data_IF_103399085551
#
_entry.id   IF_103399085551
#
_cell.length_a   1.000
_cell.length_b   1.000
_cell.length_c   1.000
_cell.angle_alpha   90.00
_cell.angle_beta   90.00
_cell.angle_gamma   90.00
#
_symmetry.space_group_name_H-M   'P 1'
#
loop_
_entity.id
_entity.type
_entity.pdbx_description
1 polymer ?
#
# COMPACT_ATOMS: atom_id res chain seq x y z
N UNK A 1 -2.90 21.32 10.38
CA UNK A 1 -2.17 22.16 9.06
C UNK A 1 -1.64 23.32 9.23
N UNK A 2 -0.40 23.31 8.98
CA UNK A 2 0.49 24.48 9.44
C UNK A 2 0.41 24.83 8.26
N UNK A 3 -0.35 26.07 7.78
CA UNK A 3 0.20 26.19 6.31
C UNK A 3 1.29 27.99 6.43
N UNK A 4 1.86 27.84 7.73
CA UNK A 4 3.12 28.59 7.67
C UNK A 4 4.78 27.94 6.46
N UNK A 5 4.51 29.13 6.26
CA UNK A 5 5.81 29.33 4.67
C UNK A 5 6.74 28.02 5.21
N UNK A 6 7.61 27.87 4.27
CA UNK A 6 8.88 27.01 4.57
C UNK A 6 9.67 27.45 5.25
N UNK A 7 10.82 26.94 6.23
CA UNK A 7 11.69 27.51 6.71
C UNK A 7 11.54 28.39 8.22
N UNK A 8 10.22 28.60 8.51
CA UNK A 8 9.81 29.39 9.89
C UNK A 8 9.54 29.12 10.51
N UNK A 9 8.04 28.07 10.60
CA UNK A 9 7.71 27.19 12.02
C UNK A 9 6.89 26.55 11.40
N UNK A 10 6.91 25.05 11.88
CA UNK A 10 6.34 23.85 11.37
C UNK A 10 6.63 23.54 9.73
N UNK A 11 5.98 21.80 9.40
CA UNK A 11 6.38 21.36 7.92
C UNK A 11 5.49 21.66 7.01
N UNK A 12 5.77 21.32 5.86
CA UNK A 12 4.79 21.11 4.74
C UNK A 12 3.14 20.85 5.43
N UNK A 13 2.24 21.48 5.18
CA UNK A 13 1.29 20.50 5.69
C UNK A 13 0.60 20.39 4.55
N UNK A 14 -0.49 18.66 4.14
CA UNK A 14 -1.10 18.66 2.98
C UNK A 14 -2.67 18.32 2.96
N UNK A 15 -3.39 19.05 2.82
CA UNK A 15 -4.96 19.28 3.18
C UNK A 15 -5.51 17.89 2.40
N UNK A 16 -6.24 16.78 3.26
CA UNK A 16 -7.42 16.29 3.18
C UNK A 16 -7.82 16.34 1.38
N UNK A 17 -8.17 15.25 0.63
CA UNK A 17 -8.78 15.36 -0.70
C UNK A 17 -10.44 15.83 -0.49
N UNK A 18 -11.07 15.60 0.64
CA UNK A 18 -12.39 15.95 0.30
C UNK A 18 -12.58 16.12 2.28
N UNK A 19 -13.80 16.79 2.69
CA UNK A 19 -13.87 16.76 4.25
C UNK A 19 -15.38 15.97 3.87
N UNK A 20 -15.17 15.01 4.84
CA UNK A 20 -16.02 13.76 5.49
C UNK A 20 -16.59 13.55 6.88
N UNK A 21 -15.66 14.48 7.43
CA UNK A 21 -15.90 14.80 8.62
C UNK A 21 -17.50 14.90 9.20
N UNK A 22 -18.37 14.28 10.20
CA UNK A 22 -19.39 14.22 11.00
C UNK A 22 -19.54 15.37 11.72
N UNK A 23 -21.02 15.82 11.84
CA UNK A 23 -21.47 16.70 12.74
C UNK A 23 -19.98 16.56 14.44
N UNK A 24 -19.89 17.85 14.84
CA UNK A 24 -19.70 17.25 16.60
C UNK A 24 -20.18 16.47 17.21
N UNK A 25 -20.23 15.64 18.04
CA UNK A 25 -21.09 14.78 18.57
C UNK A 25 -21.38 13.43 17.95
N UNK A 26 -21.27 13.56 17.36
CA UNK A 26 -20.94 12.16 16.07
C UNK A 26 -19.19 11.34 16.22
N UNK A 27 -19.85 10.01 16.56
CA UNK A 27 -18.61 9.17 16.04
C UNK A 27 -17.78 9.20 15.14
N UNK A 28 -16.49 9.17 15.02
CA UNK A 28 -15.41 9.31 13.83
C UNK A 28 -14.85 8.07 13.69
N UNK A 29 -14.34 7.68 12.54
CA UNK A 29 -14.05 6.49 12.24
C UNK A 29 -12.38 6.89 11.26
N UNK A 30 -11.47 6.43 11.77
CA UNK A 30 -10.50 6.51 11.46
C UNK A 30 -9.35 4.91 11.09
N UNK A 31 -8.94 4.89 9.90
CA UNK A 31 -7.77 4.07 9.36
C UNK A 31 -6.84 4.82 9.07
N UNK A 32 -5.40 4.35 9.50
CA UNK A 32 -4.09 5.17 8.99
C UNK A 32 -3.30 4.23 8.99
N UNK A 33 -2.44 3.61 7.86
CA UNK A 33 -1.66 3.19 7.48
C UNK A 33 -0.60 4.18 7.57
N UNK A 34 0.50 3.82 8.20
CA UNK A 34 1.83 4.83 8.24
C UNK A 34 3.10 3.97 8.56
N UNK A 35 3.99 4.19 7.44
CA UNK A 35 5.30 4.25 8.01
C UNK A 35 6.00 5.13 8.86
N UNK A 36 6.91 4.45 9.51
CA UNK A 36 8.33 5.49 10.52
C UNK A 36 9.02 5.73 9.75
N UNK A 37 10.17 6.65 9.70
CA UNK A 37 10.92 7.51 9.24
C UNK A 37 12.33 6.21 9.25
N UNK A 38 13.19 5.84 8.22
CA UNK A 38 14.28 4.83 8.30
C UNK A 38 15.50 5.34 9.03
N UNK A 39 16.70 5.07 9.41
CA UNK A 39 17.87 5.40 9.84
C UNK A 39 18.91 4.56 9.45
N UNK A 40 20.00 4.35 9.23
CA UNK A 40 21.09 3.59 8.71
C UNK A 40 21.82 2.84 10.30
N UNK A 41 22.59 2.50 10.20
CA UNK A 41 22.92 1.79 11.58
C UNK A 41 23.92 3.19 12.41
N UNK A 42 24.41 4.03 11.63
CA UNK A 42 24.87 5.60 12.17
C UNK A 42 24.12 6.36 12.74
N UNK A 43 22.47 5.80 12.52
CA UNK A 43 21.59 7.12 13.06
C UNK A 43 21.09 7.80 12.05
N UNK A 44 21.62 8.07 10.89
CA UNK A 44 21.23 8.67 9.80
C UNK A 44 20.00 8.60 8.98
N UNK A 45 19.08 9.81 9.10
CA UNK A 45 17.76 9.26 8.44
C UNK A 45 17.84 8.99 7.03
N UNK A 46 17.35 8.37 6.66
CA UNK A 46 17.74 8.22 5.00
C UNK A 46 16.33 7.35 4.46
N UNK A 47 15.46 7.90 5.03
CA UNK A 47 14.22 8.00 4.25
C UNK A 47 12.95 8.71 5.45
N UNK A 48 11.92 9.66 4.98
CA UNK A 48 11.20 10.32 5.48
C UNK A 48 10.26 9.37 5.90
N UNK A 49 9.37 9.49 7.29
CA UNK A 49 7.98 9.38 7.36
C UNK A 49 6.78 9.31 6.25
N UNK A 50 6.48 8.25 6.14
CA UNK A 50 4.94 8.84 5.02
C UNK A 50 3.83 8.12 5.41
N UNK A 51 2.67 8.78 5.59
CA UNK A 51 1.35 7.84 5.55
C UNK A 51 0.81 7.56 3.95
N UNK A 52 1.16 5.95 4.25
CA UNK A 52 0.35 5.41 3.08
C UNK A 52 -1.39 5.93 2.53
N UNK A 53 -2.32 5.38 3.84
CA UNK A 53 -3.23 5.99 3.58
C UNK A 53 -3.92 6.49 5.11
N UNK A 54 -4.86 7.44 4.77
CA UNK A 54 -5.87 8.18 6.15
C UNK A 54 -7.19 7.57 5.48
N UNK A 55 -8.00 7.38 5.95
CA UNK A 55 -9.19 7.06 5.32
C UNK A 55 -10.22 7.58 6.70
N UNK A 56 -10.83 8.17 6.61
CA UNK A 56 -11.60 8.85 7.82
C UNK A 56 -13.50 8.48 6.75
N UNK A 57 -14.53 7.98 8.31
CA UNK A 57 -15.60 7.30 7.83
C UNK A 57 -15.65 6.64 6.38
N UNK A 58 -14.34 6.39 6.46
CA UNK A 58 -14.63 5.12 5.24
C UNK A 58 -14.11 5.48 3.93
N UNK A 59 -14.01 6.75 3.94
CA UNK A 59 -13.47 7.62 2.86
C UNK A 59 -12.07 7.79 2.59
N UNK A 60 -11.31 7.74 2.00
CA UNK A 60 -9.98 7.72 1.44
C UNK A 60 -9.45 9.68 1.42
N UNK A 61 -8.89 9.83 2.56
CA UNK A 61 -8.90 11.53 2.53
C UNK A 61 -7.29 11.43 2.16
N UNK A 62 -6.42 10.94 2.67
CA UNK A 62 -4.62 10.93 1.91
C UNK A 62 -4.53 10.02 1.67
N UNK A 63 -3.88 10.38 0.67
CA UNK A 63 -2.69 8.97 0.10
C UNK A 63 -1.37 9.32 -0.34
N UNK A 64 -0.55 8.65 0.30
CA UNK A 64 1.29 9.04 -0.29
C UNK A 64 1.84 10.49 -0.11
N UNK A 65 1.27 10.80 1.55
CA UNK A 65 1.62 11.68 2.37
C UNK A 65 2.91 12.08 2.89
N UNK A 66 4.17 11.97 2.27
CA UNK A 66 5.50 12.02 2.76
C UNK A 66 5.28 13.51 3.60
N UNK A 67 6.33 12.56 5.30
CA UNK A 67 5.94 13.99 6.16
C UNK A 67 7.79 14.27 6.59
N UNK A 68 8.35 15.57 6.15
CA UNK A 68 9.49 15.95 6.54
C UNK A 68 10.29 15.98 7.47
N UNK A 69 9.86 15.79 9.11
CA UNK A 69 9.83 16.12 10.52
C UNK A 69 8.44 16.28 11.32
N UNK A 70 9.05 16.21 12.61
CA UNK A 70 7.80 16.33 13.33
C UNK A 70 7.04 17.57 12.98
N UNK A 71 5.74 17.71 13.64
CA UNK A 71 4.77 18.66 13.69
C UNK A 71 5.31 19.62 14.51
N UNK A 72 4.74 20.80 14.48
CA UNK A 72 4.99 21.71 15.45
C UNK A 72 4.61 21.05 17.16
N UNK A 73 5.03 22.10 18.46
CA UNK A 73 4.52 21.39 19.43
C UNK A 73 4.53 19.80 19.56
N UNK A 74 5.68 18.86 18.94
CA UNK A 74 5.47 17.73 19.30
C UNK A 74 5.64 17.41 20.66
N UNK A 75 5.59 16.41 21.19
CA UNK A 75 5.78 15.72 22.21
C UNK A 75 7.42 15.04 22.19
N UNK A 76 7.80 15.09 21.39
CA UNK A 76 9.27 14.81 21.31
C UNK A 76 10.02 15.41 20.13
N UNK A 77 11.38 16.06 20.16
CA UNK A 77 11.68 16.95 19.40
C UNK A 77 12.25 16.45 17.84
N UNK A 78 12.67 14.99 17.89
CA UNK A 78 13.53 14.28 17.71
C UNK A 78 12.66 13.02 16.51
N UNK A 79 13.27 12.78 15.43
CA UNK A 79 12.46 11.44 14.75
C UNK A 79 13.34 10.41 15.11
N UNK A 80 12.26 9.50 15.46
CA UNK A 80 12.70 8.07 15.92
C UNK A 80 12.08 6.70 14.77
N UNK A 81 12.78 6.12 14.55
CA UNK A 81 11.60 4.58 13.88
C UNK A 81 10.71 4.11 14.86
N UNK A 82 10.78 4.04 16.22
CA UNK A 82 9.91 3.92 17.06
C UNK A 82 9.48 4.71 17.79
N UNK A 83 8.32 4.87 18.57
CA UNK A 83 7.84 6.00 19.43
C UNK A 83 6.51 5.58 20.01
N UNK A 84 6.19 6.30 21.00
CA UNK A 84 4.82 5.98 21.64
C UNK A 84 3.58 6.37 20.21
N UNK A 85 2.68 6.06 20.94
CA UNK A 85 1.50 6.75 19.94
C UNK A 85 0.75 7.87 21.06
N UNK A 86 0.37 9.10 20.42
CA UNK A 86 0.30 10.26 20.91
C UNK A 86 -1.20 10.66 20.48
N UNK A 87 -2.02 10.75 21.52
CA UNK A 87 -3.79 11.66 20.98
C UNK A 87 -3.53 12.87 21.42
N UNK A 88 -3.58 13.86 20.85
CA UNK A 88 -3.43 14.96 21.02
C UNK A 88 -5.33 15.13 21.61
N UNK A 89 -4.85 16.28 23.11
CA UNK A 89 -6.30 16.18 23.57
C UNK A 89 -6.92 17.51 24.12
N UNK A 90 -6.05 18.75 23.65
CA UNK A 90 -5.60 20.22 23.98
C UNK A 90 -6.55 21.18 23.89
N UNK A 91 -7.21 20.31 22.20
CA UNK A 91 -8.07 21.51 21.10
C UNK A 91 -9.89 21.53 21.56
N UNK A 92 -9.91 21.11 22.67
CA UNK A 92 -11.08 20.69 23.16
C UNK A 92 -11.48 19.26 23.14
N UNK A 93 -12.78 18.75 24.19
CA UNK A 93 -12.96 17.51 24.85
C UNK A 93 -13.18 16.90 23.10
N UNK A 94 -12.61 15.28 23.42
CA UNK A 94 -12.54 14.14 23.02
C UNK A 94 -13.09 13.41 23.51
N UNK A 95 -13.15 12.36 23.06
CA UNK A 95 -13.84 10.80 23.59
C UNK A 95 -12.96 9.89 22.51
N UNK A 96 -12.25 8.77 22.90
CA UNK A 96 -12.06 8.02 22.09
C UNK A 96 -11.95 6.83 22.82
N UNK A 97 -12.31 5.61 22.19
CA UNK A 97 -12.43 4.43 21.86
C UNK A 97 -11.81 3.22 20.74
N UNK A 98 -11.81 2.27 21.37
CA UNK A 98 -11.66 0.88 20.30
C UNK A 98 -10.22 1.60 19.68
N UNK A 99 -8.99 1.84 20.13
CA UNK A 99 -7.83 2.28 19.96
C UNK A 99 -7.64 0.24 19.42
N UNK A 100 -7.31 0.11 17.79
CA UNK A 100 -6.66 -0.72 17.60
C UNK A 100 -5.42 -0.42 16.85
N UNK A 101 -3.63 -1.29 16.93
CA UNK A 101 -3.08 -0.67 15.80
C UNK A 101 -2.37 -2.33 15.54
N UNK A 102 -1.65 -2.69 14.39
CA UNK A 102 -1.09 -3.91 13.52
C UNK A 102 0.49 -2.98 13.73
N UNK A 103 1.55 -3.82 14.01
CA UNK A 103 2.61 -3.58 13.66
C UNK A 103 2.82 -4.32 12.33
N UNK A 104 2.93 -4.16 11.54
CA UNK A 104 3.59 -4.68 9.95
C UNK A 104 5.70 -4.44 10.17
N UNK A 105 6.40 -5.63 10.52
CA UNK A 105 7.29 -5.40 10.26
C UNK A 105 7.96 -5.62 9.18
N UNK A 106 8.88 -5.26 8.46
CA UNK A 106 8.91 -5.35 7.09
C UNK A 106 9.53 -6.62 6.82
N UNK A 107 8.80 -7.55 6.54
CA UNK A 107 9.51 -8.75 6.09
C UNK A 107 9.16 -8.35 4.99
N UNK A 108 10.23 -8.74 3.98
CA UNK A 108 9.91 -8.91 2.69
C UNK A 108 9.66 -10.46 1.82
N UNK A 109 8.85 -10.67 1.43
CA UNK A 109 8.83 -11.93 0.64
C UNK A 109 9.98 -12.07 -0.73
N UNK A 110 10.72 -13.20 -0.39
CA UNK A 110 11.52 -13.15 -1.80
C UNK A 110 10.51 -13.92 -2.48
N UNK A 111 11.03 -14.01 -4.39
CA UNK A 111 10.37 -14.60 -5.30
C UNK A 111 11.56 -15.31 -6.43
N UNK A 112 11.01 -16.78 -6.69
CA UNK A 112 11.80 -17.45 -7.40
C UNK A 112 11.05 -18.37 -8.40
N UNK A 113 11.81 -18.82 -9.26
CA UNK A 113 11.22 -19.70 -10.93
C UNK A 113 10.26 -19.19 -11.25
N UNK A 114 10.45 -17.65 -11.63
CA UNK A 114 9.73 -16.69 -11.88
C UNK A 114 9.01 -17.36 -13.77
N UNK A 115 7.91 -17.24 -14.16
CA UNK A 115 8.05 -17.33 -15.70
C UNK A 115 6.62 -16.82 -15.89
N UNK A 116 7.46 -15.39 -16.86
CA UNK A 116 6.15 -14.55 -16.74
C UNK A 116 6.14 -15.18 -18.76
N UNK A 117 4.92 -15.23 -18.91
CA UNK A 117 3.72 -15.36 -20.20
C UNK A 117 3.42 -13.96 -20.63
N UNK A 118 3.07 -13.80 -21.82
CA UNK A 118 2.61 -12.79 -22.71
C UNK A 118 1.74 -13.36 -23.58
N UNK A 119 0.40 -12.21 -23.40
CA UNK A 119 -0.33 -12.89 -24.73
C UNK A 119 -1.38 -11.87 -24.95
N UNK A 120 -1.81 -12.06 -26.33
CA UNK A 120 -1.96 -11.01 -26.99
C UNK A 120 -3.69 -10.73 -27.24
N UNK A 121 -4.30 -9.83 -26.84
CA UNK A 121 -5.60 -9.67 -27.36
C UNK A 121 -6.49 -8.53 -26.42
N UNK A 122 -7.59 -7.83 -26.96
CA UNK A 122 -8.05 -7.21 -26.02
C UNK A 122 -9.20 -7.83 -25.21
N UNK A 123 -8.81 -7.69 -23.92
CA UNK A 123 -9.33 -8.35 -22.92
C UNK A 123 -10.61 -7.37 -21.92
N UNK A 124 -12.00 -7.47 -21.97
CA UNK A 124 -12.67 -6.18 -21.32
C UNK A 124 -12.92 -7.08 -19.64
N UNK A 125 -12.65 -8.68 -20.35
CA UNK A 125 -12.71 -8.88 -18.53
C UNK A 125 -11.34 -9.89 -18.38
N UNK A 126 -11.03 -10.84 -17.22
CA UNK A 126 -10.35 -11.64 -17.16
C UNK A 126 -10.73 -12.76 -17.70
N UNK A 127 -10.56 -13.47 -19.07
CA UNK A 127 -11.30 -14.52 -19.55
C UNK A 127 -9.84 -16.14 -18.74
N UNK A 128 -10.52 -17.20 -18.95
CA UNK A 128 -10.24 -18.52 -18.89
C UNK A 128 -8.61 -18.64 -19.75
N UNK A 129 -7.27 -18.48 -19.28
CA UNK A 129 -6.05 -18.04 -19.38
C UNK A 129 -5.87 -19.50 -20.34
N UNK A 130 -6.29 -20.54 -20.37
CA UNK A 130 -6.22 -21.45 -21.66
C UNK A 130 -6.93 -21.46 -22.76
N UNK A 131 -7.47 -20.18 -22.95
CA UNK A 131 -7.88 -19.70 -23.96
C UNK A 131 -7.23 -18.78 -24.64
N UNK A 132 -6.55 -17.97 -24.43
CA UNK A 132 -5.75 -16.91 -24.66
C UNK A 132 -4.35 -17.73 -25.44
N UNK A 133 -4.06 -16.98 -27.01
CA UNK A 133 -2.71 -16.79 -28.03
C UNK A 133 -1.44 -16.29 -27.22
N UNK A 134 -1.15 -16.92 -26.42
CA UNK A 134 0.34 -17.10 -26.10
C UNK A 134 1.21 -16.56 -27.00
N UNK A 135 1.76 -15.59 -26.73
CA UNK A 135 2.99 -14.68 -27.70
C UNK A 135 4.33 -14.76 -27.04
N UNK A 136 4.64 -15.21 -26.03
CA UNK A 136 5.86 -14.73 -25.50
C UNK A 136 6.08 -16.13 -24.21
N UNK A 137 7.29 -16.57 -23.52
CA UNK A 137 7.17 -17.08 -22.06
C UNK A 137 8.72 -17.19 -22.11
N UNK A 138 9.18 -16.45 -20.73
CA UNK A 138 10.45 -16.55 -20.36
C UNK A 138 10.31 -16.32 -18.97
N UNK A 139 11.72 -17.15 -18.49
CA UNK A 139 12.00 -16.85 -17.13
C UNK A 139 12.95 -15.92 -16.67
N UNK A 140 12.41 -15.17 -15.71
CA UNK A 140 13.00 -14.05 -15.00
C UNK A 140 12.87 -13.97 -13.52
N UNK A 141 13.91 -13.05 -13.66
CA UNK A 141 14.22 -12.98 -11.72
C UNK A 141 13.53 -11.92 -10.62
N UNK A 142 12.72 -11.06 -11.85
CA UNK A 142 12.14 -10.30 -10.88
C UNK A 142 10.52 -10.27 -11.75
N UNK A 143 9.57 -9.49 -10.98
CA UNK A 143 8.23 -9.16 -11.07
C UNK A 143 8.34 -8.02 -11.89
N UNK A 144 7.83 -7.62 -13.71
CA UNK A 144 8.56 -6.03 -13.90
C UNK A 144 7.76 -5.70 -14.60
N UNK A 145 6.82 -4.92 -14.08
CA UNK A 145 5.16 -4.21 -15.14
C UNK A 145 5.52 -3.27 -15.62
N UNK A 146 6.67 -2.16 -15.48
CA UNK A 146 7.04 -1.30 -16.15
C UNK A 146 6.84 -1.47 -17.76
N UNK A 147 7.61 -2.34 -18.15
CA UNK A 147 7.29 -2.42 -20.07
C UNK A 147 5.94 -2.56 -20.49
N UNK A 148 4.82 -2.72 -19.48
CA UNK A 148 3.34 -2.91 -19.64
C UNK A 148 2.64 -1.30 -19.69
N UNK A 149 3.40 0.02 -18.84
CA UNK A 149 2.43 0.81 -18.98
C UNK A 149 3.51 1.89 -19.61
N UNK A 150 4.37 1.23 -20.76
CA UNK A 150 5.02 1.98 -21.76
C UNK A 150 4.33 1.71 -23.03
N UNK A 151 3.91 0.52 -23.04
CA UNK A 151 3.06 -0.36 -24.33
C UNK A 151 1.60 0.66 -24.89
N UNK A 152 1.60 0.99 -26.02
CA UNK A 152 0.03 1.55 -26.14
C UNK A 152 -0.67 0.12 -26.92
N UNK A 153 0.17 -1.32 -26.40
CA UNK A 153 -0.58 -2.71 -27.26
C UNK A 153 -1.14 -3.13 -25.95
N UNK A 154 -2.49 -3.79 -26.08
CA UNK A 154 -3.47 -4.21 -25.26
C UNK A 154 -2.83 -5.93 -24.69
N UNK A 155 -2.19 -5.68 -23.99
CA UNK A 155 -1.61 -7.10 -23.56
C UNK A 155 -2.00 -7.69 -22.21
N UNK A 156 -2.41 -9.11 -22.46
CA UNK A 156 -2.26 -9.65 -20.56
C UNK A 156 -1.25 -10.11 -20.27
N UNK A 157 -0.46 -10.23 -19.18
CA UNK A 157 0.85 -10.56 -18.56
C UNK A 157 0.22 -11.31 -17.50
N UNK A 158 1.26 -12.40 -17.42
CA UNK A 158 0.74 -13.16 -15.71
C UNK A 158 2.78 -13.32 -15.78
N UNK A 159 2.47 -13.60 -14.38
CA UNK A 159 3.47 -14.02 -13.58
C UNK A 159 3.17 -15.08 -12.73
N UNK A 160 4.26 -16.29 -12.78
CA UNK A 160 3.76 -17.70 -11.65
C UNK A 160 4.79 -17.73 -11.22
N UNK A 161 4.93 -18.25 -10.21
CA UNK A 161 6.56 -19.16 -9.19
C UNK A 161 6.32 -19.46 -8.05
N UNK A 162 7.22 -19.30 -7.17
CA UNK A 162 7.37 -19.48 -5.81
C UNK A 162 7.52 -17.80 -4.93
N UNK A 163 6.93 -17.37 -3.92
CA UNK A 163 6.92 -16.78 -2.80
C UNK A 163 7.05 -17.30 -1.35
N UNK A 164 8.11 -16.88 -1.10
CA UNK A 164 8.74 -17.52 0.28
C UNK A 164 8.26 -16.30 1.44
N UNK A 165 7.22 -17.01 1.77
CA UNK A 165 7.12 -16.43 3.42
C UNK A 165 8.04 -16.55 4.36
N UNK A 166 8.94 -15.41 4.60
CA UNK A 166 10.18 -15.61 6.24
C UNK A 166 9.93 -15.92 7.25
N UNK A 167 8.27 -15.62 7.61
CA UNK A 167 7.99 -16.23 8.89
C UNK A 167 6.60 -16.19 8.78
N UNK A 168 5.46 -17.05 9.44
CA UNK A 168 4.19 -16.84 9.99
C UNK A 168 3.96 -15.90 10.49
N UNK A 169 2.43 -15.38 10.44
CA UNK A 169 2.34 -14.09 11.13
C UNK A 169 1.24 -13.64 9.83
N UNK A 170 0.81 -12.68 10.31
CA UNK A 170 -0.26 -11.60 9.63
C UNK A 170 0.79 -10.46 8.50
N UNK A 171 0.53 -10.97 7.65
CA UNK A 171 0.61 -9.58 6.32
C UNK A 171 -0.24 -8.56 5.96
N UNK A 172 -0.02 -7.44 5.03
CA UNK A 172 -0.74 -6.45 4.40
C UNK A 172 -0.38 -6.98 2.91
N UNK A 173 -1.22 -7.15 2.10
CA UNK A 173 -0.69 -7.42 0.69
C UNK A 173 -1.34 -6.11 0.26
N UNK A 174 -0.71 -5.54 -0.71
CA UNK A 174 -0.92 -4.20 -1.55
C UNK A 174 -1.12 -4.92 -2.54
N UNK A 175 -1.63 -4.22 -3.63
CA UNK A 175 -1.87 -4.50 -5.03
C UNK A 175 -2.20 -3.27 -5.70
N UNK A 176 -1.57 -2.73 -6.48
CA UNK A 176 -1.91 -1.41 -7.37
C UNK A 176 -1.62 -1.40 -8.80
N UNK A 177 -2.81 -1.09 -9.55
CA UNK A 177 -2.32 -1.28 -10.77
C UNK A 177 -3.58 0.00 -11.44
N UNK A 178 -3.45 -0.32 -13.16
CA UNK A 178 -4.28 0.12 -13.85
C UNK A 178 -4.80 -0.53 -14.87
N UNK A 179 -5.99 -0.67 -14.42
CA UNK A 179 -7.30 -2.04 -14.98
C UNK A 179 -7.26 -3.39 -14.17
N UNK A 180 -7.38 -4.39 -15.19
CA UNK A 180 -7.84 -5.42 -14.26
C UNK A 180 -6.40 -6.40 -13.70
N UNK A 181 -6.92 -6.86 -12.55
CA UNK A 181 -5.77 -7.75 -11.91
C UNK A 181 -6.06 -8.48 -11.61
N UNK A 182 -5.49 -10.08 -11.05
CA UNK A 182 -5.54 -11.13 -10.19
C UNK A 182 -4.51 -11.84 -9.47
N UNK A 183 -4.78 -11.79 -8.33
CA UNK A 183 -3.33 -12.44 -7.47
C UNK A 183 -3.79 -13.69 -6.90
N UNK A 184 -3.57 -15.07 -7.18
CA UNK A 184 -3.74 -16.25 -6.62
C UNK A 184 -2.06 -16.50 -5.34
N UNK A 185 -2.35 -16.80 -4.64
CA UNK A 185 -1.47 -17.44 -3.18
C UNK A 185 -2.08 -18.79 -2.62
N UNK A 186 -1.08 -19.64 -2.85
CA UNK A 186 -1.49 -20.88 -2.50
C UNK A 186 -3.43 -21.58 -3.68
N UNK A 187 -3.15 -21.05 -4.35
CA UNK A 187 -4.31 -21.10 -5.68
C UNK A 187 -5.68 -20.43 -4.58
N UNK A 188 -5.70 -19.75 -3.45
CA UNK A 188 -6.38 -18.73 -3.28
C UNK A 188 -6.42 -17.35 -4.13
N UNK A 189 -7.67 -17.41 -4.19
CA UNK A 189 -7.98 -15.72 -5.05
C UNK A 189 -7.89 -14.24 -3.69
N UNK A 190 -6.85 -14.03 -3.73
CA UNK A 190 -6.38 -12.87 -2.88
C UNK A 190 -7.04 -11.27 -3.33
N UNK A 191 -6.86 -11.22 -4.62
CA UNK A 191 -7.43 -10.10 -5.36
C UNK A 191 -8.05 -10.62 -6.49
N UNK A 192 -8.73 -10.19 -6.80
CA UNK A 192 -9.74 -10.15 -8.29
C UNK A 192 -10.37 -9.03 -8.92
N UNK A 193 -9.51 -7.69 -9.57
CA UNK A 193 -9.90 -6.62 -10.20
C UNK A 193 -10.19 -6.92 -11.35
N UNK A 194 -11.02 -7.69 -11.32
CA UNK A 194 -12.08 -7.23 -12.70
C UNK A 194 -12.84 -6.46 -13.07
N UNK A 195 -12.50 -5.64 -12.62
CA UNK A 195 -13.47 -4.35 -12.86
C UNK A 195 -12.64 -3.22 -14.43
N UNK A 196 -13.92 -2.65 -15.09
CA UNK A 196 -13.85 -2.07 -15.94
C UNK A 196 -12.49 -0.89 -15.67
N UNK A 197 -11.96 -0.70 -16.81
CA UNK A 197 -10.54 0.24 -17.31
C UNK A 197 -10.61 1.41 -16.90
N UNK A 198 -10.81 1.79 -15.59
CA UNK A 198 -10.60 3.18 -15.19
C UNK A 198 -9.71 3.66 -15.62
N UNK A 199 -9.06 5.04 -15.89
CA UNK A 199 -7.75 5.65 -16.00
C UNK A 199 -7.41 6.16 -14.83
N UNK A 200 -7.79 5.34 -13.68
CA UNK A 200 -7.28 6.28 -12.12
C UNK A 200 -6.60 4.69 -11.64
N UNK A 201 -5.55 5.06 -11.55
CA UNK A 201 -4.53 3.82 -10.67
C UNK A 201 -5.49 3.80 -9.07
N UNK A 202 -5.92 2.46 -9.00
CA UNK A 202 -6.36 1.93 -7.85
C UNK A 202 -5.69 0.91 -6.83
N UNK A 203 -5.56 1.51 -5.57
CA UNK A 203 -5.19 -0.12 -5.04
C UNK A 203 -6.16 -0.44 -4.27
N UNK A 204 -5.72 -1.59 -3.13
CA UNK A 204 -6.43 -2.25 -3.03
C UNK A 204 -5.42 -3.11 -2.25
N UNK A 205 -6.10 -3.03 -0.63
CA UNK A 205 -5.39 -4.13 0.39
C UNK A 205 -5.92 -5.54 0.98
N UNK A 206 -5.27 -6.43 1.53
CA UNK A 206 -6.10 -7.51 1.84
C UNK A 206 -5.29 -7.93 3.11
N UNK A 207 -5.57 -8.10 4.53
CA UNK A 207 -4.65 -8.50 5.55
C UNK A 207 -4.87 -9.83 5.31
N UNK A 208 -3.47 -11.43 5.26
CA UNK A 208 -3.66 -12.87 4.84
C UNK A 208 -3.00 -13.02 6.51
N UNK A 209 -3.06 -13.72 6.54
CA UNK A 209 -1.91 -14.79 7.76
C UNK A 209 -1.89 -16.24 6.67
N UNK A 210 -0.33 -15.62 6.37
CA UNK A 210 0.15 -16.52 6.29
C UNK A 210 1.62 -17.38 7.07
N UNK A 211 1.84 -19.03 6.59
CA UNK A 211 2.74 -19.77 7.38
C UNK A 211 4.07 -19.86 6.62
N UNK A 212 4.63 -19.49 7.64
CA UNK A 212 6.25 -19.56 6.53
C UNK A 212 6.00 -20.33 5.84
N UNK A 213 7.71 -19.98 4.89
CA UNK A 213 7.70 -21.11 3.77
C UNK A 213 7.21 -21.02 2.15
N UNK A 214 7.72 -21.62 1.49
CA UNK A 214 7.05 -21.61 -0.11
C UNK A 214 5.32 -21.42 -0.26
N UNK A 215 5.16 -20.62 -1.42
CA UNK A 215 3.89 -20.37 -1.92
C UNK A 215 3.79 -20.10 -3.06
N UNK A 216 3.16 -21.06 -3.85
CA UNK A 216 2.76 -20.74 -5.41
C UNK A 216 1.95 -19.89 -5.40
N UNK A 217 2.36 -18.36 -6.34
CA UNK A 217 1.50 -17.52 -6.74
C UNK A 217 1.37 -17.76 -7.92
N UNK A 218 0.12 -17.00 -8.40
CA UNK A 218 -0.05 -16.46 -9.93
C UNK A 218 -0.41 -14.72 -10.02
N UNK A 219 0.18 -14.22 -10.74
CA UNK A 219 -0.16 -12.63 -10.84
C UNK A 219 -1.03 -12.73 -12.49
#
# INVERSE_FOLDING_TARGET
>A
DDARGKGKEGFEGHAPKTNVAKAPGLWQHFKIIFHAPKFDDAGNKIKNAWFEEVWLNGVLIQANVEVSGPTEAAAFGDEQPRGALMIQGDHGPVAIKNIKYKLYEGKKFSFSNIVNKEFEGNYQTLINMDSLKMVGEKIVDNIDISELALSNSRKIVSYSGTMEVPASGDYLIKMGLNGGGLLLIDNDTIFNLNEEYGYDFQTRFKELSLDKGPKPFVL
#
